data_IF_333685342874
#
_entry.id   IF_333685342874
#
_cell.length_a   1.000
_cell.length_b   1.000
_cell.length_c   1.000
_cell.angle_alpha   90.00
_cell.angle_beta   90.00
_cell.angle_gamma   90.00
#
_symmetry.space_group_name_H-M   'P 1'
#
loop_
_entity.id
_entity.type
_entity.pdbx_description
1 polymer ?
#
# COMPACT_ATOMS: atom_id res chain seq x y z
N UNK A 1 -2.86 43.37 -15.92
CA UNK A 1 -3.68 42.04 -16.01
C UNK A 1 -2.69 41.26 -14.31
N UNK A 2 -3.95 41.55 -13.85
CA UNK A 2 -3.65 40.64 -12.64
C UNK A 2 -3.29 39.51 -12.44
N UNK A 3 -2.21 39.09 -12.24
CA UNK A 3 -1.32 37.67 -11.77
C UNK A 3 -2.25 36.98 -10.45
N UNK A 4 -2.83 36.21 -11.02
CA UNK A 4 -3.51 34.86 -10.32
C UNK A 4 -2.89 33.60 -9.80
N UNK A 5 -2.32 33.97 -8.84
CA UNK A 5 -1.14 32.82 -7.86
C UNK A 5 -2.58 31.65 -7.58
N UNK A 6 -2.16 30.76 -7.71
CA UNK A 6 -3.27 29.36 -7.39
C UNK A 6 -3.49 29.15 -6.23
N UNK A 7 -4.06 29.56 -5.58
CA UNK A 7 -4.54 29.30 -4.30
C UNK A 7 -4.08 28.17 -3.81
N UNK A 8 -4.28 28.07 -2.65
CA UNK A 8 -3.91 26.22 -1.95
C UNK A 8 -4.56 25.36 -2.28
N UNK A 9 -4.77 24.59 -3.09
CA UNK A 9 -5.66 23.44 -3.52
C UNK A 9 -6.00 22.74 -1.84
N UNK A 10 -7.72 23.43 -1.80
CA UNK A 10 -8.02 22.46 -0.64
C UNK A 10 -8.34 21.07 -1.58
N UNK A 11 -7.51 19.92 -0.60
CA UNK A 11 -7.49 18.74 -1.14
C UNK A 11 -9.13 18.27 -1.05
N UNK A 12 -9.58 18.27 -1.99
CA UNK A 12 -11.26 18.11 -2.56
C UNK A 12 -10.52 16.52 -2.94
N UNK A 13 -11.38 15.47 -1.92
CA UNK A 13 -10.78 14.09 -2.09
C UNK A 13 -10.86 13.59 -3.58
N UNK A 14 -10.23 12.88 -4.15
CA UNK A 14 -9.51 12.68 -5.43
C UNK A 14 -10.74 11.35 -5.91
N UNK A 15 -11.68 11.94 -6.79
CA UNK A 15 -11.71 10.56 -7.46
C UNK A 15 -10.55 9.42 -7.93
N UNK A 16 -11.44 8.08 -7.34
CA UNK A 16 -9.98 6.99 -7.23
C UNK A 16 -10.05 6.86 -8.54
N UNK A 17 -8.85 7.47 -9.18
CA UNK A 17 -8.43 6.87 -10.42
C UNK A 17 -6.65 6.14 -10.25
N UNK A 18 -6.75 5.62 -11.71
CA UNK A 18 -5.14 5.60 -12.07
C UNK A 18 -4.22 6.41 -11.19
N UNK A 19 -4.46 7.46 -11.77
CA UNK A 19 -2.85 8.68 -11.21
C UNK A 19 -3.18 8.91 -9.82
N UNK A 20 -4.41 8.77 -9.18
CA UNK A 20 -4.43 8.86 -7.81
C UNK A 20 -3.59 7.48 -7.23
N UNK A 21 -4.08 6.27 -7.64
CA UNK A 21 -3.04 5.26 -6.78
C UNK A 21 -1.88 5.24 -7.56
N UNK A 22 -1.60 5.62 -8.47
CA UNK A 22 -0.01 6.00 -8.32
C UNK A 22 0.72 7.23 -7.40
N UNK A 23 0.09 8.06 -7.22
CA UNK A 23 0.71 9.28 -6.16
C UNK A 23 0.49 8.21 -4.69
N UNK A 24 -0.73 7.80 -4.84
CA UNK A 24 -0.97 7.34 -3.37
C UNK A 24 0.12 5.98 -3.10
N UNK A 25 0.81 5.03 -4.16
CA UNK A 25 1.93 4.04 -4.00
C UNK A 25 2.88 4.88 -3.79
N UNK A 26 3.77 5.72 -4.70
CA UNK A 26 5.09 6.89 -4.80
C UNK A 26 4.88 6.82 -3.28
N UNK A 27 4.09 7.27 -2.62
CA UNK A 27 4.20 8.31 -1.32
C UNK A 27 4.12 7.35 -0.37
N UNK A 28 3.90 6.25 -0.60
CA UNK A 28 3.49 4.99 0.45
C UNK A 28 4.93 4.31 0.59
N UNK A 29 5.74 3.91 -0.78
CA UNK A 29 6.87 3.26 -1.00
C UNK A 29 7.62 4.11 -0.52
N UNK A 30 8.01 5.86 -0.38
CA UNK A 30 8.45 6.39 0.08
C UNK A 30 8.97 6.59 1.39
N UNK A 31 7.55 6.08 2.44
CA UNK A 31 7.73 6.24 3.61
C UNK A 31 8.44 4.34 3.71
N UNK A 32 7.86 3.48 3.27
CA UNK A 32 8.54 2.12 3.73
C UNK A 32 9.65 2.61 3.29
N UNK A 33 10.61 2.92 2.37
CA UNK A 33 12.08 3.27 2.23
C UNK A 33 12.82 3.67 3.47
N UNK A 34 11.80 4.52 4.17
CA UNK A 34 12.17 5.49 5.07
C UNK A 34 12.58 5.12 6.64
N UNK A 35 11.08 4.08 6.61
CA UNK A 35 10.65 3.26 7.69
C UNK A 35 11.85 2.40 8.28
N UNK A 36 12.39 2.78 9.56
CA UNK A 36 13.81 2.19 10.26
C UNK A 36 13.36 0.38 10.49
N UNK A 37 11.96 0.07 10.35
CA UNK A 37 11.63 -1.28 10.56
C UNK A 37 11.39 -2.37 8.70
N UNK A 38 10.85 -1.32 8.04
CA UNK A 38 10.64 -2.22 6.43
C UNK A 38 11.75 -1.72 5.92
N UNK A 39 12.26 -0.70 5.42
CA UNK A 39 13.35 -0.08 4.69
C UNK A 39 14.55 -1.11 4.60
N UNK A 40 15.69 -1.16 5.66
CA UNK A 40 16.45 -2.63 5.36
C UNK A 40 15.64 -4.17 4.74
N UNK A 41 14.40 -4.15 4.79
CA UNK A 41 13.77 -5.51 4.07
C UNK A 41 13.66 -5.49 2.75
N UNK A 42 13.21 -4.25 2.19
CA UNK A 42 12.47 -3.91 1.29
C UNK A 42 14.17 -3.31 0.43
N UNK A 43 15.55 -2.74 1.02
CA UNK A 43 16.98 -3.00 0.52
C UNK A 43 17.47 -3.73 -0.20
N UNK A 44 17.22 -4.89 0.63
CA UNK A 44 17.80 -5.91 0.92
C UNK A 44 17.29 -6.82 -0.33
N UNK A 45 16.01 -6.78 -0.25
CA UNK A 45 14.93 -7.34 -1.52
C UNK A 45 15.40 -6.71 -2.91
N UNK A 46 15.35 -5.69 -3.19
CA UNK A 46 15.64 -4.20 -4.48
C UNK A 46 16.64 -4.17 -4.57
N UNK A 47 17.85 -3.85 -3.74
CA UNK A 47 18.47 -2.92 -3.99
C UNK A 47 18.11 -1.40 -4.65
N UNK A 48 19.13 -1.43 -5.98
CA UNK A 48 18.63 -0.30 -6.99
C UNK A 48 16.86 -0.81 -7.89
N UNK A 49 16.59 -1.71 -7.50
CA UNK A 49 15.13 -1.68 -8.73
C UNK A 49 14.11 -1.15 -8.06
N UNK A 50 14.11 0.24 -7.29
CA UNK A 50 12.90 0.60 -6.53
C UNK A 50 11.90 0.86 -8.09
N UNK A 51 12.12 1.44 -8.97
CA UNK A 51 11.21 2.17 -10.26
C UNK A 51 10.65 0.97 -10.97
N UNK A 52 11.68 -0.41 -11.24
CA UNK A 52 10.51 -1.53 -11.79
C UNK A 52 9.43 -2.39 -11.03
N UNK A 53 9.89 -2.08 -9.22
CA UNK A 53 8.94 -2.31 -7.90
C UNK A 53 7.76 -1.31 -8.11
N UNK A 54 8.00 -0.03 -7.53
CA UNK A 54 7.34 0.41 -8.10
C UNK A 54 6.01 0.58 -9.34
N UNK A 55 6.46 0.50 -10.36
CA UNK A 55 5.95 0.09 -11.39
C UNK A 55 4.85 -0.41 -11.65
N UNK A 56 5.05 -1.87 -10.75
CA UNK A 56 4.41 -2.89 -10.65
C UNK A 56 3.34 -3.03 -9.64
N UNK A 57 3.81 -2.23 -8.00
CA UNK A 57 2.68 -2.16 -7.30
C UNK A 57 1.72 -0.98 -7.78
N UNK A 58 2.05 0.22 -8.98
CA UNK A 58 1.02 0.76 -9.15
C UNK A 58 -0.40 -0.19 -9.76
N UNK A 59 0.58 -0.85 -10.81
CA UNK A 59 -0.28 -1.42 -11.52
C UNK A 59 -1.43 -2.34 -10.70
N UNK A 60 -0.61 -3.38 -9.59
CA UNK A 60 -1.32 -4.40 -8.71
C UNK A 60 -2.48 -3.50 -8.32
N UNK A 61 -2.38 -2.24 -7.27
CA UNK A 61 -3.19 -1.26 -6.60
C UNK A 61 -3.92 -1.21 -7.60
N UNK A 62 -4.10 -0.69 -8.57
CA UNK A 62 -4.53 -0.10 -9.56
C UNK A 62 -5.70 -1.07 -9.85
N UNK A 63 -5.27 -2.61 -9.81
CA UNK A 63 -5.96 -4.11 -10.31
C UNK A 63 -6.86 -4.15 -9.05
N UNK A 64 -6.29 -3.88 -7.66
CA UNK A 64 -6.68 -4.01 -6.51
C UNK A 64 -8.09 -3.26 -6.30
N UNK A 65 -7.74 -2.09 -6.69
CA UNK A 65 -9.11 -0.98 -6.08
C UNK A 65 -10.22 -0.78 -7.19
N UNK A 66 -9.55 -0.54 -8.72
CA UNK A 66 -10.47 -0.06 -9.68
C UNK A 66 -10.66 -1.83 -10.49
N UNK A 67 -10.20 -2.97 -10.38
CA UNK A 67 -10.22 -4.26 -11.00
C UNK A 67 -9.93 -3.91 -12.53
N UNK A 68 -8.97 -3.78 -12.36
CA UNK A 68 -7.98 -3.73 -13.93
C UNK A 68 -7.10 -5.26 -13.42
N UNK A 69 -7.10 -5.51 -14.64
CA UNK A 69 -6.71 -6.73 -15.02
C UNK A 69 -5.08 -6.59 -15.43
N UNK A 70 -4.43 -6.00 -15.21
CA UNK A 70 -3.14 -5.11 -15.35
C UNK A 70 -2.48 -6.54 -14.72
N UNK A 71 -2.38 -6.47 -13.65
CA UNK A 71 -1.38 -7.63 -13.11
C UNK A 71 -1.47 -9.07 -12.88
N UNK A 72 -0.16 -9.27 -13.19
CA UNK A 72 -0.18 -10.73 -13.89
C UNK A 72 1.34 -11.22 -12.86
N UNK A 73 1.17 -11.89 -11.60
CA UNK A 73 2.17 -12.08 -10.64
C UNK A 73 1.80 -13.20 -9.78
N UNK A 74 2.25 -13.66 -9.06
CA UNK A 74 2.47 -14.34 -8.02
C UNK A 74 2.57 -13.98 -6.63
N UNK A 75 2.42 -12.94 -6.19
CA UNK A 75 2.95 -12.05 -4.96
C UNK A 75 3.49 -12.52 -3.62
N UNK A 76 2.50 -14.22 -3.78
CA UNK A 76 2.92 -15.09 -2.36
C UNK A 76 4.63 -15.76 -2.53
N UNK A 77 4.31 -16.12 -3.98
CA UNK A 77 5.58 -16.70 -3.92
C UNK A 77 7.47 -15.86 -3.64
N UNK A 78 6.97 -14.70 -3.88
CA UNK A 78 8.06 -13.86 -4.00
C UNK A 78 8.39 -12.79 -2.61
N UNK A 79 7.11 -13.22 -2.07
CA UNK A 79 7.60 -12.55 -0.67
C UNK A 79 7.67 -13.98 0.64
N UNK A 80 7.34 -15.35 0.05
CA UNK A 80 8.45 -16.32 0.81
C UNK A 80 9.58 -16.71 0.36
N UNK A 81 10.28 -16.41 -0.37
CA UNK A 81 11.10 -16.01 -0.64
C UNK A 81 12.35 -15.27 0.45
N UNK A 82 11.60 -14.09 1.11
CA UNK A 82 12.22 -13.27 1.63
C UNK A 82 12.55 -13.82 2.94
N UNK A 83 13.77 -13.49 3.89
CA UNK A 83 14.12 -13.70 5.10
C UNK A 83 13.92 -12.70 5.96
N UNK A 84 13.35 -12.67 7.16
CA UNK A 84 13.71 -11.49 8.59
C UNK A 84 12.35 -11.05 8.02
N UNK A 85 11.65 -11.59 7.45
CA UNK A 85 10.40 -10.88 7.69
C UNK A 85 9.87 -11.07 9.14
N UNK A 86 9.15 -10.34 9.70
CA UNK A 86 8.49 -10.46 11.19
C UNK A 86 6.83 -10.08 11.11
N UNK A 87 6.25 -10.66 12.13
CA UNK A 87 4.72 -9.59 11.95
C UNK A 87 4.84 -8.21 12.56
N UNK A 88 5.75 -7.55 12.77
CA UNK A 88 5.66 -6.36 13.36
C UNK A 88 6.13 -5.53 11.87
N UNK A 89 7.01 -6.23 10.94
CA UNK A 89 6.95 -5.53 9.33
C UNK A 89 5.28 -5.44 8.76
N UNK A 90 4.56 -6.78 8.92
CA UNK A 90 3.38 -6.49 8.55
C UNK A 90 2.28 -5.09 9.37
N UNK A 91 2.82 -5.35 10.51
CA UNK A 91 1.82 -4.36 11.31
C UNK A 91 2.31 -2.68 10.57
N UNK A 92 3.53 -2.43 10.61
CA UNK A 92 4.05 -1.47 10.22
C UNK A 92 3.54 -0.94 8.81
N UNK A 93 3.66 -2.06 7.78
CA UNK A 93 3.12 -2.29 6.55
C UNK A 93 1.99 -1.34 6.29
N UNK A 94 1.08 -2.10 7.43
CA UNK A 94 -0.30 -1.52 7.39
C UNK A 94 -0.69 -0.24 7.80
N UNK A 95 -0.07 -0.06 8.83
CA UNK A 95 -0.34 1.65 9.60
C UNK A 95 -0.14 2.45 8.57
N UNK A 96 1.42 2.22 8.07
CA UNK A 96 1.50 3.26 7.04
C UNK A 96 0.62 3.23 5.99
N UNK A 97 0.30 2.14 5.14
CA UNK A 97 -0.67 2.16 4.55
C UNK A 97 -2.14 2.95 4.91
N UNK A 98 -2.60 2.71 5.65
CA UNK A 98 -3.77 3.21 6.38
C UNK A 98 -3.48 5.08 6.52
N UNK A 99 -2.50 5.31 6.91
CA UNK A 99 -1.73 6.89 7.37
C UNK A 99 -1.98 7.11 5.71
N UNK A 100 -1.68 6.55 4.73
CA UNK A 100 -1.34 7.59 3.53
C UNK A 100 -3.04 7.21 2.89
N UNK A 101 -3.91 6.27 3.30
CA UNK A 101 -5.25 6.35 2.11
C UNK A 101 -6.42 7.48 2.89
N UNK A 102 -6.02 7.46 4.49
CA UNK A 102 -7.00 7.91 5.61
C UNK A 102 -6.15 9.61 4.93
N UNK A 103 -5.62 10.42 4.78
CA UNK A 103 -4.89 11.65 4.23
C UNK A 103 -5.20 11.62 2.69
N UNK A 104 -5.50 10.71 1.80
CA UNK A 104 -5.50 11.00 0.54
C UNK A 104 -7.05 10.67 -0.31
N UNK A 105 -7.97 10.10 0.77
CA UNK A 105 -9.50 9.53 0.13
C UNK A 105 -10.18 10.24 1.01
N UNK A 106 -12.23 10.19 0.56
CA UNK A 106 -12.74 9.84 1.40
C UNK A 106 -12.54 8.67 2.54
N UNK A 107 -13.31 8.51 3.69
CA UNK A 107 -13.36 7.38 4.22
C UNK A 107 -13.83 6.15 4.00
N UNK A 108 -14.82 6.36 3.48
CA UNK A 108 -15.42 5.05 2.58
C UNK A 108 -14.45 4.71 1.26
N UNK A 109 -13.71 5.22 0.59
CA UNK A 109 -12.64 4.74 -0.02
C UNK A 109 -11.60 4.38 0.28
N UNK A 110 -11.01 5.22 1.44
CA UNK A 110 -10.08 5.03 2.29
C UNK A 110 -10.27 3.17 3.27
N UNK A 111 -11.12 3.02 3.65
CA UNK A 111 -11.83 1.88 3.93
C UNK A 111 -11.73 0.21 3.45
N UNK A 112 -11.87 0.91 2.12
CA UNK A 112 -12.13 -0.15 0.97
C UNK A 112 -10.66 -0.39 0.51
N UNK A 113 -9.84 0.57 1.00
CA UNK A 113 -8.27 0.44 0.03
C UNK A 113 -7.70 -0.61 0.98
N UNK A 114 -7.68 0.02 2.32
CA UNK A 114 -7.38 -0.68 4.27
C UNK A 114 -7.39 -2.10 3.99
N UNK A 115 -9.25 -2.32 3.75
CA UNK A 115 -9.87 -4.09 3.80
C UNK A 115 -8.68 -4.64 2.88
N UNK A 116 -8.49 -4.38 1.41
CA UNK A 116 -7.63 -5.15 0.94
C UNK A 116 -6.48 -4.98 1.06
N UNK A 117 -6.12 -4.44 1.71
CA UNK A 117 -4.24 -4.11 1.85
C UNK A 117 -4.52 -5.44 3.14
N UNK A 118 -5.46 -5.04 4.38
CA UNK A 118 -5.24 -6.49 5.58
C UNK A 118 -5.35 -7.53 5.06
N UNK A 119 -6.49 -7.90 3.64
CA UNK A 119 -6.39 -9.34 3.23
C UNK A 119 -5.22 -9.57 2.54
N UNK A 120 -4.57 -8.71 1.87
CA UNK A 120 -3.29 -9.11 1.06
C UNK A 120 -2.05 -9.38 2.27
N UNK A 121 -2.07 -8.65 3.22
CA UNK A 121 -1.45 -8.76 4.52
C UNK A 121 -1.15 -10.16 4.87
N UNK A 122 -2.90 -10.20 5.37
CA UNK A 122 -2.89 -11.69 5.76
C UNK A 122 -2.45 -12.86 5.19
N UNK A 123 -3.05 -12.74 4.02
CA UNK A 123 -2.73 -14.16 2.72
C UNK A 123 -1.41 -14.35 2.65
N UNK A 124 -0.50 -13.22 2.74
CA UNK A 124 1.22 -13.00 2.82
C UNK A 124 1.92 -13.62 4.41
N UNK A 125 0.84 -13.13 5.64
CA UNK A 125 1.32 -13.68 6.75
C UNK A 125 1.06 -14.96 6.71
N UNK A 126 -0.32 -15.71 6.23
CA UNK A 126 -0.44 -17.08 6.53
C UNK A 126 0.49 -17.66 6.16
N UNK A 127 1.04 -17.51 4.58
CA UNK A 127 1.91 -18.06 4.01
C UNK A 127 3.62 -18.39 4.42
N UNK A 128 3.73 -17.27 5.13
CA UNK A 128 5.13 -17.03 5.78
C UNK A 128 5.18 -17.86 6.95
N UNK A 129 4.06 -17.29 7.94
CA UNK A 129 3.96 -18.37 9.29
C UNK A 129 3.68 -19.25 9.54
N UNK A 130 2.35 -19.86 8.78
CA UNK A 130 1.96 -20.94 8.76
C UNK A 130 0.57 -20.63 10.07
N UNK A 131 0.24 -19.27 10.42
CA UNK A 131 -0.58 -18.80 11.32
C UNK A 131 -1.40 -17.68 10.98
N UNK A 132 -2.23 -17.24 11.40
CA UNK A 132 -3.48 -16.35 11.52
C UNK A 132 -2.92 -14.91 11.91
N UNK A 133 -2.44 -13.69 11.46
CA UNK A 133 -1.98 -12.63 12.20
C UNK A 133 -2.89 -12.09 13.36
N UNK A 134 -2.22 -11.54 14.05
CA UNK A 134 -2.79 -10.63 15.48
C UNK A 134 -3.09 -8.99 15.08
N UNK A 135 -2.53 -8.80 13.74
CA UNK A 135 -2.81 -7.22 13.82
C UNK A 135 -4.03 -6.91 13.54
N UNK A 136 -4.18 -5.87 14.23
CA UNK A 136 -5.96 -5.33 14.67
C UNK A 136 -6.48 -5.21 13.07
N UNK A 137 -7.32 -5.88 12.88
CA UNK A 137 -8.59 -6.11 11.34
C UNK A 137 -9.01 -4.51 11.69
N UNK A 138 -9.03 -4.03 10.59
CA UNK A 138 -10.01 -2.55 10.03
C UNK A 138 -11.59 -3.13 11.03
N UNK A 139 -11.67 -2.60 11.40
CA UNK A 139 -12.84 -2.47 12.33
C UNK A 139 -14.16 -2.87 11.53
N UNK A 140 -14.71 -3.85 11.14
CA UNK A 140 -15.66 -4.59 10.11
C UNK A 140 -16.79 -4.04 10.09
N UNK A 141 -17.42 -3.08 8.85
CA UNK A 141 -18.18 -3.25 8.60
C UNK A 141 -19.37 -3.81 8.79
N UNK A 142 -20.11 -3.78 9.96
CA UNK A 142 -21.69 -4.86 9.99
C UNK A 142 -22.71 -3.80 9.27
N UNK A 143 -22.98 -5.35 8.28
CA UNK A 143 -24.28 -5.23 7.61
C UNK A 143 -24.59 -6.52 8.01
#
# INVERSE_FOLDING_TARGET
MPDQAPLPDTIAPSPLDHGAIAALVHGFYADVRAHPLLGPVFEEALGDRWEPHLARMVDFWATVALGARSYRGNVQKRHMALQGVTPAHFAAWVGLWKQHTERRFAPDVAHDLQQAAHGVARNLFRALMGRLPDFAEPAGHGH
#
